data_IF_657081346418
#
_entry.id   IF_657081346418
#
_cell.length_a   1.000
_cell.length_b   1.000
_cell.length_c   1.000
_cell.angle_alpha   90.00
_cell.angle_beta   90.00
_cell.angle_gamma   90.00
#
_symmetry.space_group_name_H-M   'P 1'
#
loop_
_entity.id
_entity.type
_entity.pdbx_description
1 polymer ?
#
# COMPACT_ATOMS: atom_id res chain seq x y z
N UNK A 1 -21.29 -19.76 7.91
CA UNK A 1 -19.73 -19.77 6.99
C UNK A 1 -20.00 -18.31 6.14
N UNK A 2 -19.14 -17.48 5.76
CA UNK A 2 -18.95 -16.57 5.28
C UNK A 2 -18.36 -17.11 3.68
N UNK A 3 -19.45 -16.13 2.58
CA UNK A 3 -19.12 -16.83 1.10
C UNK A 3 -19.41 -15.57 0.10
N UNK A 4 -18.72 -15.72 -0.69
CA UNK A 4 -19.02 -14.35 -1.74
C UNK A 4 -18.23 -13.20 -1.32
N UNK A 5 -18.25 -11.94 -1.35
CA UNK A 5 -17.97 -10.80 -1.22
C UNK A 5 -17.81 -11.01 0.25
N UNK A 6 -17.88 -10.76 1.22
CA UNK A 6 -18.03 -11.26 2.33
C UNK A 6 -16.49 -11.37 2.56
N UNK A 7 -16.18 -12.82 2.40
CA UNK A 7 -15.47 -13.19 2.56
C UNK A 7 -14.10 -13.07 2.04
N UNK A 8 -13.94 -12.56 0.48
CA UNK A 8 -13.03 -11.93 0.20
C UNK A 8 -13.04 -10.30 0.53
N UNK A 9 -13.72 -9.79 1.19
CA UNK A 9 -13.58 -8.60 1.76
C UNK A 9 -12.58 -8.36 2.76
N UNK A 10 -12.98 -9.92 3.71
CA UNK A 10 -11.96 -10.30 5.23
C UNK A 10 -11.00 -10.25 4.36
N UNK A 11 -10.25 -11.50 3.44
CA UNK A 11 -8.81 -11.72 3.08
C UNK A 11 -8.34 -10.26 2.98
N UNK A 12 -9.25 -9.78 2.11
CA UNK A 12 -8.15 -8.65 1.19
C UNK A 12 -8.06 -7.60 2.97
N UNK A 13 -8.74 -7.41 3.96
CA UNK A 13 -8.72 -6.56 4.67
C UNK A 13 -7.18 -7.28 5.79
N UNK A 14 -7.95 -8.64 5.92
CA UNK A 14 -6.53 -9.53 6.75
C UNK A 14 -5.04 -9.11 6.05
N UNK A 15 -5.34 -8.94 4.75
CA UNK A 15 -3.76 -8.92 3.94
C UNK A 15 -3.42 -7.75 3.97
N UNK A 16 -3.89 -6.52 3.72
CA UNK A 16 -3.58 -5.12 3.42
C UNK A 16 -3.98 -4.32 5.01
N UNK A 17 -4.65 -5.04 5.93
CA UNK A 17 -4.72 -4.77 7.02
C UNK A 17 -6.14 -3.38 7.21
N UNK A 18 -6.08 -2.41 6.27
CA UNK A 18 -7.60 -1.97 6.54
C UNK A 18 -8.02 -1.25 5.09
N UNK A 19 -8.71 -0.89 4.95
CA UNK A 19 -9.44 -0.37 3.39
C UNK A 19 -10.48 0.74 3.67
N UNK A 20 -10.35 1.63 2.64
CA UNK A 20 -11.45 2.38 2.42
C UNK A 20 -12.63 2.30 1.67
N UNK A 21 -13.85 2.75 1.70
CA UNK A 21 -14.72 2.68 1.33
C UNK A 21 -14.62 2.61 -0.83
N UNK A 22 -13.89 4.02 -0.65
CA UNK A 22 -13.72 3.89 -2.18
C UNK A 22 -12.62 3.33 -3.05
N UNK A 23 -11.71 2.74 -2.28
CA UNK A 23 -10.86 1.52 -2.45
C UNK A 23 -11.40 0.68 -2.47
N UNK A 24 -12.56 -0.33 -1.22
CA UNK A 24 -13.85 -1.26 -1.93
C UNK A 24 -13.99 -1.29 -3.34
N UNK A 25 -14.94 0.12 -3.31
CA UNK A 25 -15.13 0.20 -4.91
C UNK A 25 -14.18 -0.26 -5.89
N UNK A 26 -13.16 0.32 -5.97
CA UNK A 26 -12.00 0.22 -7.35
C UNK A 26 -11.82 -1.38 -7.59
N UNK A 27 -11.48 -2.17 -5.90
CA UNK A 27 -11.27 -3.65 -6.15
C UNK A 27 -11.83 -4.08 -6.71
N UNK A 28 -13.34 -3.88 -6.04
CA UNK A 28 -14.93 -4.79 -6.70
C UNK A 28 -15.15 -4.16 -8.14
N UNK A 29 -14.97 -3.04 -8.67
CA UNK A 29 -15.47 -2.52 -9.65
C UNK A 29 -15.14 -3.08 -10.85
N UNK A 30 -13.40 -3.09 -10.72
CA UNK A 30 -13.02 -3.84 -11.88
C UNK A 30 -13.12 -5.45 -12.30
N UNK A 31 -14.21 -5.99 -11.46
CA UNK A 31 -14.33 -7.36 -11.70
C UNK A 31 -15.72 -7.29 -12.02
N UNK A 32 -15.90 -7.72 -13.04
CA UNK A 32 -17.67 -8.03 -13.94
C UNK A 32 -18.42 -9.02 -13.16
N UNK A 33 -17.53 -9.80 -12.01
CA UNK A 33 -18.29 -10.96 -11.53
C UNK A 33 -19.23 -9.33 -10.50
N UNK A 34 -18.73 -8.94 -9.62
CA UNK A 34 -19.23 -7.86 -9.24
C UNK A 34 -19.87 -6.30 -9.11
N UNK A 35 -19.79 -5.97 -10.42
CA UNK A 35 -20.39 -4.54 -10.60
C UNK A 35 -21.78 -3.95 -10.14
N UNK A 36 -22.34 -5.14 -9.54
CA UNK A 36 -24.13 -4.83 -9.29
C UNK A 36 -24.34 -5.36 -7.92
N UNK A 37 -23.05 -5.54 -7.31
CA UNK A 37 -23.43 -6.08 -5.68
C UNK A 37 -22.90 -4.75 -5.09
N UNK A 38 -23.99 -4.49 -4.01
CA UNK A 38 -23.85 -3.94 -2.69
C UNK A 38 -22.88 -3.93 -1.84
N UNK A 39 -21.12 -3.52 -2.19
CA UNK A 39 -20.78 -3.74 -1.06
C UNK A 39 -20.50 -2.81 0.06
N UNK A 40 -21.62 -1.94 -0.33
CA UNK A 40 -21.63 -0.76 0.96
C UNK A 40 -22.44 -1.88 2.10
N UNK A 41 -23.57 -2.42 1.42
CA UNK A 41 -24.22 -3.09 2.31
C UNK A 41 -23.89 -4.02 3.05
N UNK A 42 -22.91 -4.89 2.28
CA UNK A 42 -22.01 -5.91 3.11
C UNK A 42 -21.02 -5.45 4.07
N UNK A 43 -20.20 -3.88 3.78
CA UNK A 43 -19.40 -3.36 4.82
C UNK A 43 -20.20 -3.53 6.04
N UNK A 44 -21.39 -2.89 6.03
CA UNK A 44 -21.88 -2.01 7.11
C UNK A 44 -22.51 -3.53 7.87
N UNK A 45 -22.97 -4.71 7.25
CA UNK A 45 -23.72 -5.92 7.52
C UNK A 45 -21.77 -6.21 8.89
N UNK A 46 -20.65 -6.63 8.43
CA UNK A 46 -19.72 -7.04 8.37
C UNK A 46 -19.29 -5.71 9.85
N UNK A 47 -19.55 -4.77 9.83
CA UNK A 47 -19.57 -4.02 11.03
C UNK A 47 -20.45 -4.11 11.87
N UNK A 48 -21.62 -4.00 11.71
CA UNK A 48 -22.80 -4.64 12.48
C UNK A 48 -22.60 -5.95 13.30
N UNK A 49 -22.01 -6.65 12.84
CA UNK A 49 -21.47 -8.76 12.94
C UNK A 49 -19.84 -8.28 13.82
N UNK A 50 -19.84 -6.94 14.07
CA UNK A 50 -18.46 -6.54 14.92
C UNK A 50 -17.12 -7.88 14.13
N UNK A 51 -17.08 -8.04 12.71
CA UNK A 51 -16.13 -8.31 11.91
C UNK A 51 -15.36 -7.55 11.79
N UNK A 52 -16.11 -6.39 11.26
CA UNK A 52 -15.05 -5.28 11.18
C UNK A 52 -15.41 -3.49 11.68
N UNK A 53 -14.86 -2.90 11.54
CA UNK A 53 -14.69 -1.30 12.64
C UNK A 53 -14.67 -0.52 11.59
N UNK A 54 -15.06 0.61 11.35
CA UNK A 54 -15.31 1.63 10.64
C UNK A 54 -15.25 3.24 11.57
N UNK A 55 -14.50 4.25 10.42
CA UNK A 55 -14.19 5.62 11.41
C UNK A 55 -14.49 6.72 9.97
N UNK A 56 -14.71 7.50 10.39
CA UNK A 56 -14.43 8.61 9.25
C UNK A 56 -13.23 9.07 8.62
N UNK A 57 -12.54 8.81 7.27
CA UNK A 57 -11.90 9.16 6.61
C UNK A 57 -11.87 10.07 5.90
N UNK A 58 -11.24 11.06 6.27
CA UNK A 58 -11.36 12.96 5.55
C UNK A 58 -10.08 13.13 6.20
N UNK A 59 -9.19 12.89 4.78
CA UNK A 59 -8.10 13.69 4.00
C UNK A 59 -8.22 14.33 2.93
N UNK A 60 -7.56 15.29 3.09
CA UNK A 60 -6.84 16.00 2.20
C UNK A 60 -5.70 16.74 2.63
N UNK A 61 -4.78 15.94 1.59
CA UNK A 61 -3.53 16.28 1.87
C UNK A 61 -2.73 16.23 0.00
N UNK A 62 -2.11 17.37 -0.19
CA UNK A 62 -1.30 17.90 -1.31
C UNK A 62 -1.89 17.11 -3.04
N UNK A 63 -3.19 16.95 -2.99
CA UNK A 63 -4.44 16.92 -4.02
C UNK A 63 -4.95 15.52 -3.66
N UNK A 64 -4.26 14.38 -2.90
CA UNK A 64 -5.16 13.24 -2.43
C UNK A 64 -6.72 13.55 -1.45
N UNK A 65 -7.31 12.93 -2.08
CA UNK A 65 -8.42 13.06 -0.87
C UNK A 65 -9.11 12.02 -1.08
N UNK A 66 -9.77 11.69 0.00
CA UNK A 66 -10.57 10.92 0.43
C UNK A 66 -11.53 11.39 1.40
N UNK A 67 -12.70 10.99 1.18
CA UNK A 67 -13.96 11.28 1.80
C UNK A 67 -15.28 10.46 1.90
N UNK A 68 -14.71 9.58 3.06
CA UNK A 68 -15.38 8.26 3.55
C UNK A 68 -15.19 7.48 4.63
N UNK A 69 -15.57 6.31 4.86
CA UNK A 69 -15.31 5.38 5.75
C UNK A 69 -13.85 4.77 5.59
N UNK A 70 -12.96 4.52 6.53
CA UNK A 70 -11.76 3.40 6.74
C UNK A 70 -12.71 2.01 7.24
N UNK A 71 -12.29 1.06 7.04
CA UNK A 71 -12.43 -0.21 7.66
C UNK A 71 -11.54 -0.88 7.83
N UNK A 72 -11.12 -1.26 9.40
CA UNK A 72 -10.55 -2.24 10.33
C UNK A 72 -10.40 -3.70 10.74
N UNK A 73 -10.37 -4.32 10.66
CA UNK A 73 -10.50 -6.07 11.66
C UNK A 73 -10.74 -5.36 13.13
N UNK A 74 -11.51 -5.79 13.90
CA UNK A 74 -11.92 -5.36 14.98
C UNK A 74 -10.68 -5.67 16.18
N UNK A 75 -10.28 -5.14 16.94
CA UNK A 75 -8.95 -4.87 17.63
C UNK A 75 -8.43 -3.30 16.54
N UNK A 76 -8.68 -3.35 16.00
CA UNK A 76 -6.97 -2.62 15.23
C UNK A 76 -7.18 -1.12 15.61
N UNK A 77 -5.71 -0.44 15.49
CA UNK A 77 -5.81 1.21 16.40
C UNK A 77 -6.28 1.95 15.17
N UNK A 78 -6.98 2.88 15.41
CA UNK A 78 -7.59 3.82 15.00
C UNK A 78 -6.20 5.00 14.83
N UNK A 79 -6.38 5.52 13.10
CA UNK A 79 -5.21 6.22 12.96
C UNK A 79 -5.59 8.01 12.58
N UNK A 80 -4.74 8.98 12.76
CA UNK A 80 -4.92 10.39 12.37
C UNK A 80 -4.27 11.05 11.34
N UNK A 81 -4.58 12.15 10.80
CA UNK A 81 -3.67 13.09 10.14
C UNK A 81 -2.68 12.61 9.35
N UNK A 82 -1.24 12.52 9.39
CA UNK A 82 -0.27 12.16 8.47
C UNK A 82 -0.48 10.81 8.74
N UNK A 83 -0.35 9.56 9.29
CA UNK A 83 -0.66 8.50 9.86
C UNK A 83 -1.64 7.99 9.11
N UNK A 84 -2.79 8.38 8.98
CA UNK A 84 -3.70 7.56 8.24
C UNK A 84 -3.56 7.94 6.81
N UNK A 85 -2.84 9.00 6.41
CA UNK A 85 -2.55 9.00 5.01
C UNK A 85 -1.66 8.35 4.30
N UNK A 86 -0.46 7.57 5.56
CA UNK A 86 0.64 6.56 5.25
C UNK A 86 -0.36 5.92 5.08
N UNK A 87 -1.27 5.22 5.79
CA UNK A 87 -1.77 3.82 6.25
C UNK A 87 -2.79 3.56 4.82
N UNK A 88 -3.46 4.31 4.23
CA UNK A 88 -4.28 4.46 3.30
C UNK A 88 -3.35 4.33 1.57
N UNK A 89 -2.69 5.37 2.05
CA UNK A 89 -1.66 4.77 0.54
C UNK A 89 -1.58 3.55 0.32
N UNK A 90 -1.11 2.70 1.84
CA UNK A 90 -0.23 1.46 1.51
C UNK A 90 -1.55 0.50 0.62
N UNK A 91 -3.08 0.35 1.36
CA UNK A 91 -3.86 -0.42 0.37
C UNK A 91 -3.96 -0.11 -0.96
N UNK A 92 -3.65 1.31 -1.25
CA UNK A 92 -3.77 2.26 -2.35
C UNK A 92 -3.21 1.66 -3.42
N UNK A 93 -2.04 1.48 -2.80
CA UNK A 93 -0.55 0.50 -3.87
C UNK A 93 -1.07 -0.85 -4.19
N UNK A 94 -1.59 -1.56 -3.12
CA UNK A 94 -2.10 -2.90 -3.15
C UNK A 94 -3.32 -3.22 -4.00
N UNK A 95 -3.77 -2.16 -4.22
CA UNK A 95 -4.79 -2.09 -5.30
C UNK A 95 -4.94 -1.99 -6.54
N UNK A 96 -3.81 -0.72 -6.83
CA UNK A 96 -3.61 -0.28 -8.09
C UNK A 96 -2.97 -1.48 -8.82
N UNK A 97 -2.10 -2.27 -8.05
CA UNK A 97 -1.50 -3.55 -8.45
C UNK A 97 -2.09 -4.54 -9.22
N UNK A 98 -3.08 -5.14 -7.75
CA UNK A 98 -4.21 -6.19 -8.23
C UNK A 98 -5.14 -5.34 -9.26
N UNK A 99 -5.27 -3.96 -9.61
CA UNK A 99 -6.33 -3.88 -10.82
C UNK A 99 -5.36 -3.34 -11.80
N UNK A 100 -4.37 -3.41 -11.97
CA UNK A 100 -3.35 -3.62 -12.85
C UNK A 100 -3.11 -4.99 -13.85
N UNK A 101 -3.36 -6.05 -12.90
CA UNK A 101 -3.30 -7.16 -13.60
C UNK A 101 -2.11 -7.78 -12.83
N UNK A 102 -1.27 -7.05 -11.95
CA UNK A 102 -0.29 -7.90 -10.90
C UNK A 102 -0.86 -8.46 -9.61
N UNK A 103 -0.50 -9.30 -9.09
CA UNK A 103 -1.00 -10.34 -8.24
C UNK A 103 -0.22 -9.71 -6.60
N UNK A 104 -0.54 -8.92 -6.29
CA UNK A 104 0.03 -9.10 -4.90
C UNK A 104 0.20 -10.66 -3.33
N UNK A 105 1.59 -10.97 -3.25
CA UNK A 105 2.06 -12.02 -2.96
C UNK A 105 1.73 -12.44 -1.35
N UNK A 106 2.48 -10.65 -1.25
CA UNK A 106 3.14 -10.22 0.37
C UNK A 106 2.73 -8.90 0.86
N UNK A 107 2.34 -8.73 1.96
CA UNK A 107 2.00 -7.16 2.15
C UNK A 107 2.30 -6.94 3.35
N UNK A 108 3.59 -6.54 3.91
CA UNK A 108 3.93 -6.19 5.05
C UNK A 108 4.17 -4.81 5.74
N UNK A 109 3.87 -4.03 6.64
CA UNK A 109 3.74 -2.45 7.17
C UNK A 109 4.58 -2.22 8.12
N UNK A 110 5.09 -1.51 8.43
CA UNK A 110 6.03 -1.05 9.37
C UNK A 110 7.45 -1.68 9.18
N UNK A 111 8.36 -1.94 8.37
CA UNK A 111 8.96 -3.22 7.78
C UNK A 111 11.20 -2.74 7.95
N UNK A 112 11.13 -3.38 8.86
CA UNK A 112 12.55 -3.45 9.67
C UNK A 112 13.63 -3.73 8.72
N UNK A 113 14.63 -3.02 8.34
CA UNK A 113 16.18 -3.48 7.43
C UNK A 113 17.04 -3.02 8.03
N UNK A 114 18.03 -3.95 8.61
CA UNK A 114 18.97 -3.37 9.86
C UNK A 114 17.97 -2.46 10.38
N UNK A 115 18.29 -0.94 11.09
CA UNK A 115 18.35 0.36 11.89
C UNK A 115 16.89 1.19 10.90
N UNK A 116 16.87 0.72 10.13
CA UNK A 116 15.88 1.37 9.07
C UNK A 116 14.99 0.96 9.33
N UNK A 117 13.65 1.49 8.73
CA UNK A 117 12.26 1.47 8.77
C UNK A 117 11.24 2.01 7.65
N UNK A 118 10.74 1.04 6.37
CA UNK A 118 9.98 1.20 5.26
C UNK A 118 8.42 0.94 6.18
N UNK A 119 7.75 2.05 5.25
CA UNK A 119 6.20 2.06 5.43
C UNK A 119 5.86 0.25 5.23
N UNK A 120 6.39 0.08 4.31
CA UNK A 120 5.99 -1.14 3.27
C UNK A 120 6.83 -2.32 2.80
N UNK A 121 6.68 -3.17 2.82
CA UNK A 121 7.00 -4.27 1.89
C UNK A 121 6.01 -5.03 1.48
N UNK A 122 6.63 -4.81 -0.41
CA UNK A 122 6.01 -5.65 -1.11
C UNK A 122 5.97 -6.67 -2.23
N UNK A 123 5.67 -7.65 -2.39
CA UNK A 123 5.94 -8.89 -3.14
C UNK A 123 4.62 -9.14 -4.31
N UNK A 124 4.87 -8.72 -5.32
CA UNK A 124 3.85 -9.25 -6.18
C UNK A 124 4.55 -10.03 -7.24
N UNK A 125 3.81 -10.68 -8.05
CA UNK A 125 3.47 -11.45 -9.49
C UNK A 125 3.41 -10.15 -10.52
N UNK A 126 4.27 -9.80 -11.66
CA UNK A 126 3.96 -9.53 -12.63
C UNK A 126 3.41 -9.81 -13.83
N UNK A 127 3.40 -9.54 -15.12
CA UNK A 127 2.41 -9.93 -16.14
C UNK A 127 3.30 -11.03 -16.43
N UNK A 128 4.65 -11.51 -16.45
CA UNK A 128 5.51 -11.83 -17.22
C UNK A 128 5.75 -13.20 -16.64
N UNK A 129 4.89 -13.56 -15.40
CA UNK A 129 4.60 -14.38 -14.56
C UNK A 129 6.06 -14.38 -12.77
N UNK A 130 7.12 -13.08 -13.29
CA UNK A 130 8.12 -12.78 -12.25
C UNK A 130 7.77 -12.12 -10.87
N UNK A 131 8.34 -12.96 -10.05
CA UNK A 131 8.40 -12.20 -8.77
C UNK A 131 8.85 -11.06 -8.50
N UNK A 132 8.36 -10.34 -8.14
CA UNK A 132 9.12 -8.66 -7.89
C UNK A 132 8.89 -8.08 -6.52
N UNK A 133 9.85 -7.67 -5.58
CA UNK A 133 10.16 -6.89 -4.25
C UNK A 133 10.06 -5.70 -4.56
N UNK A 134 9.80 -5.13 -3.93
CA UNK A 134 9.67 -3.33 -4.05
C UNK A 134 9.72 -3.27 -2.40
N UNK A 135 10.53 -2.24 -1.35
CA UNK A 135 10.23 -1.21 -0.33
C UNK A 135 9.97 -0.40 -1.08
N UNK A 136 8.51 0.02 -0.05
CA UNK A 136 8.09 1.14 0.18
C UNK A 136 8.37 2.55 1.11
N UNK A 137 8.56 3.34 0.68
CA UNK A 137 8.69 4.53 2.16
C UNK A 137 8.03 5.59 1.23
N UNK A 138 6.82 6.21 2.60
CA UNK A 138 5.65 6.82 2.25
C UNK A 138 6.48 8.23 2.53
N UNK A 139 7.71 9.66 2.07
CA UNK A 139 7.74 10.06 2.91
C UNK A 139 7.01 11.82 1.98
N UNK A 140 6.03 12.18 3.77
CA UNK A 140 5.03 12.96 3.32
C UNK A 140 6.13 14.53 4.01
N UNK A 141 7.17 14.40 4.33
CA UNK A 141 7.76 15.80 4.30
C UNK A 141 8.40 16.23 3.49
N UNK A 142 9.07 17.38 3.51
CA UNK A 142 9.47 18.38 2.60
C UNK A 142 10.93 17.66 2.56
N UNK A 143 11.57 17.38 3.97
CA UNK A 143 13.07 16.74 4.03
C UNK A 143 12.99 15.66 3.25
N UNK A 144 13.36 15.01 2.12
CA UNK A 144 13.97 13.71 2.17
C UNK A 144 15.48 13.41 2.15
N UNK A 145 15.79 12.60 2.59
CA UNK A 145 17.59 12.00 2.32
C UNK A 145 17.40 10.85 2.17
N UNK A 146 18.17 11.35 0.66
CA UNK A 146 18.64 9.67 0.40
C UNK A 146 19.60 8.91 0.20
N UNK A 147 20.23 9.52 1.33
CA UNK A 147 21.38 8.58 1.41
C UNK A 147 21.30 7.93 2.88
N UNK A 148 20.06 7.72 3.57
CA UNK A 148 19.28 6.62 4.29
C UNK A 148 19.49 5.33 3.28
N UNK A 149 19.42 5.28 1.72
CA UNK A 149 19.29 4.12 1.36
C UNK A 149 20.57 3.49 0.72
N UNK A 150 21.84 4.54 1.33
CA UNK A 150 23.30 3.70 1.02
C UNK A 150 23.42 2.58 1.76
N UNK A 151 24.24 1.80 0.99
CA UNK A 151 24.17 0.21 0.79
C UNK A 151 23.16 -0.26 1.64
N UNK A 152 22.02 -0.54 0.88
CA UNK A 152 20.78 -0.82 1.36
C UNK A 152 21.43 -2.70 1.14
N UNK A 153 22.01 -3.13 0.36
CA UNK A 153 22.31 -4.16 -0.09
C UNK A 153 23.29 -4.98 1.51
N UNK A 154 24.12 -4.59 2.09
CA UNK A 154 24.70 -4.92 3.30
C UNK A 154 22.88 -4.71 4.40
N UNK A 155 22.14 -3.95 4.15
CA UNK A 155 21.28 -3.91 5.37
C UNK A 155 20.39 -4.98 5.06
N UNK A 156 19.79 -5.73 3.85
CA UNK A 156 19.28 -6.13 3.12
C UNK A 156 19.72 -7.78 3.74
N UNK A 157 21.05 -8.32 3.65
CA UNK A 157 21.67 -8.74 4.42
C UNK A 157 21.56 -9.37 5.72
N UNK A 158 21.74 -8.72 6.99
CA UNK A 158 21.05 -8.65 7.72
C UNK A 158 19.20 -8.27 8.08
N UNK A 159 18.05 -8.72 7.20
CA UNK A 159 17.26 -8.36 7.70
C UNK A 159 16.86 -9.75 7.98
N UNK A 160 15.56 -10.09 8.75
CA UNK A 160 14.48 -11.32 9.07
C UNK A 160 13.61 -11.76 7.67
N UNK A 161 13.77 -10.52 6.90
CA UNK A 161 12.72 -10.42 5.60
C UNK A 161 12.98 -11.46 4.73
N UNK A 162 12.63 -12.19 4.08
CA UNK A 162 13.09 -12.89 3.32
C UNK A 162 13.38 -12.42 1.45
N UNK A 163 14.50 -11.56 1.40
CA UNK A 163 14.65 -11.23 0.17
C UNK A 163 15.65 -12.32 -0.55
N UNK A 164 15.00 -12.21 -1.73
CA UNK A 164 15.60 -13.22 -2.62
C UNK A 164 16.66 -12.46 -3.62
N UNK A 165 16.31 -10.68 -3.99
CA UNK A 165 17.33 -10.20 -3.80
C UNK A 165 17.06 -8.58 -3.66
N UNK A 166 18.26 -7.93 -4.23
CA UNK A 166 18.07 -6.61 -4.01
C UNK A 166 16.93 -6.14 -4.14
N UNK A 167 15.84 -5.60 -3.15
CA UNK A 167 14.37 -4.99 -3.49
C UNK A 167 14.04 -3.35 -4.34
N UNK A 168 14.20 -3.25 -5.31
CA UNK A 168 13.63 -1.81 -5.99
C UNK A 168 13.14 -1.48 -4.36
N UNK A 169 13.35 -0.17 -4.41
CA UNK A 169 13.11 1.45 -3.63
C UNK A 169 12.25 2.18 -4.34
N UNK A 170 10.56 1.93 -3.49
CA UNK A 170 10.01 3.12 -4.56
C UNK A 170 9.59 4.02 -2.72
N UNK A 171 10.07 5.49 -3.82
CA UNK A 171 9.37 6.73 -2.82
C UNK A 171 8.43 7.18 -3.08
N UNK A 172 7.04 7.29 -1.81
CA UNK A 172 5.99 7.85 -2.55
C UNK A 172 6.06 9.24 -2.14
N UNK A 173 6.03 10.37 -2.08
CA UNK A 173 6.68 11.30 -2.05
C UNK A 173 5.27 12.45 -2.73
N UNK A 174 5.23 14.08 -2.04
CA UNK A 174 4.57 14.99 -2.45
C UNK A 174 5.20 15.47 -3.67
N UNK A 175 6.36 16.10 -3.74
CA UNK A 175 7.45 16.95 -4.95
C UNK A 175 8.24 15.57 -5.35
N UNK A 176 7.98 15.05 -6.64
CA UNK A 176 8.82 14.18 -7.66
C UNK A 176 9.37 14.94 -7.97
N UNK A 177 9.51 16.12 -8.86
CA UNK A 177 9.96 16.72 -9.60
C UNK A 177 11.44 16.95 -9.85
N UNK A 178 11.84 17.36 -8.12
CA UNK A 178 13.07 18.03 -8.20
C UNK A 178 14.14 16.92 -7.14
N UNK A 179 13.91 15.45 -6.92
CA UNK A 179 15.06 14.84 -6.16
C UNK A 179 15.76 13.71 -7.44
N UNK A 180 16.85 14.63 -7.55
CA UNK A 180 17.83 14.03 -7.92
C UNK A 180 18.83 12.97 -7.43
N UNK A 181 19.12 11.57 -7.90
CA UNK A 181 19.54 10.76 -7.68
C UNK A 181 20.93 10.88 -7.56
N UNK A 182 22.03 10.81 -7.06
CA UNK A 182 23.28 11.39 -7.18
C UNK A 182 23.80 9.83 -7.59
N UNK A 183 24.52 9.70 -8.83
CA UNK A 183 25.07 9.23 -9.77
C UNK A 183 25.95 8.30 -8.65
N UNK A 184 26.70 8.84 -7.75
CA UNK A 184 27.40 7.69 -7.10
C UNK A 184 26.67 6.61 -6.25
N UNK A 185 25.67 6.87 -5.85
CA UNK A 185 24.48 5.96 -5.35
C UNK A 185 23.69 5.02 -6.58
N UNK A 186 24.90 3.81 -6.55
CA UNK A 186 23.84 2.60 -7.15
C UNK A 186 22.86 1.90 -6.67
N UNK A 187 21.68 2.77 -6.84
CA UNK A 187 20.63 2.40 -6.48
C UNK A 187 19.36 2.33 -7.17
N UNK A 188 18.85 0.85 -7.16
CA UNK A 188 17.49 0.68 -7.87
C UNK A 188 16.07 1.66 -7.22
N UNK A 189 16.09 3.02 -7.38
CA UNK A 189 15.23 4.06 -6.41
C UNK A 189 13.96 5.07 -7.50
N UNK A 190 13.09 4.78 -7.19
CA UNK A 190 12.14 5.15 -8.27
C UNK A 190 11.11 6.38 -7.17
N UNK A 191 10.46 7.29 -7.52
CA UNK A 191 9.42 8.22 -6.88
C UNK A 191 8.67 8.48 -7.79
N UNK A 192 7.27 8.16 -6.66
CA UNK A 192 6.13 8.62 -7.25
C UNK A 192 5.20 9.07 -6.53
N UNK A 193 4.18 9.84 -7.38
CA UNK A 193 3.34 10.90 -6.35
C UNK A 193 2.48 10.36 -5.62
N UNK A 194 2.10 11.09 -4.33
CA UNK A 194 0.86 10.66 -3.64
C UNK A 194 -0.31 10.05 -4.08
N UNK A 195 -0.52 10.29 -5.20
CA UNK A 195 -1.59 9.48 -5.83
C UNK A 195 -1.44 8.30 -6.81
N UNK A 196 0.29 8.08 -6.69
CA UNK A 196 0.45 6.40 -7.32
C UNK A 196 0.24 6.77 -9.11
N UNK A 197 0.39 8.20 -9.78
CA UNK A 197 -0.63 8.19 -11.34
C UNK A 197 1.00 7.81 -12.52
N UNK A 198 2.05 7.72 -11.67
CA UNK A 198 3.05 7.06 -12.71
C UNK A 198 3.45 5.64 -12.07
N UNK A 199 2.70 5.32 -11.03
CA UNK A 199 3.44 3.60 -10.35
C UNK A 199 3.42 2.66 -11.47
N UNK A 200 2.93 2.40 -13.15
CA UNK A 200 3.09 1.42 -13.72
C UNK A 200 4.17 2.14 -14.65
N UNK A 201 4.89 2.91 -14.37
CA UNK A 201 5.78 3.36 -15.65
C UNK A 201 7.23 2.94 -14.94
N UNK A 202 7.34 2.43 -13.35
CA UNK A 202 8.50 2.44 -12.51
C UNK A 202 8.57 1.00 -11.88
N UNK A 203 7.54 0.48 -12.20
CA UNK A 203 7.60 -0.94 -11.87
C UNK A 203 7.35 -2.24 -12.71
#
# INVERSE_FOLDING_TARGET
MMVGVEKEILILVSKIRCITESQVGKFFGTRKRYTRKPFKKTLRKMCNEYTLRKYPCNLNYSGYRENTYIYYLNGSKMYKGKELLKVVLGPELAIKLETGGYKVRRFYRNVKVDNLTYDLFVEYVDNYNDIKQILVDINLDENFNIFKYDKIEEKIEKSTIPFFEVPKILVVTKNNKDIKVPDKLDLDIDFVDINLSKLFKVI
#
